data_IF_068479364335
#
_entry.id   IF_068479364335
#
_cell.length_a   1.000
_cell.length_b   1.000
_cell.length_c   1.000
_cell.angle_alpha   90.00
_cell.angle_beta   90.00
_cell.angle_gamma   90.00
#
_symmetry.space_group_name_H-M   'P 1'
#
loop_
_entity.id
_entity.type
_entity.pdbx_description
1 polymer ?
#
# COMPACT_ATOMS: atom_id res chain seq x y z
N UNK A 1 -5.06 10.58 -2.68
CA UNK A 1 -4.47 9.59 -3.49
C UNK A 1 -3.20 8.79 -3.28
N UNK A 2 -3.21 7.72 -2.48
CA UNK A 2 -1.70 7.25 -2.21
C UNK A 2 -2.60 5.49 -2.25
N UNK A 3 -2.02 4.46 -3.23
CA UNK A 3 -1.86 3.62 -3.26
C UNK A 3 -1.03 2.56 -3.97
N UNK A 4 -1.10 1.53 -3.40
CA UNK A 4 0.06 0.25 -3.60
C UNK A 4 -0.85 -0.25 -5.37
N UNK A 5 0.14 -0.46 -6.26
CA UNK A 5 -0.49 -1.21 -7.41
C UNK A 5 -0.14 -2.56 -7.27
N UNK A 6 -1.51 -3.39 -7.13
CA UNK A 6 -1.17 -4.67 -6.64
C UNK A 6 -0.91 -5.51 -8.28
N UNK A 7 -1.41 -5.60 -9.24
CA UNK A 7 -1.41 -5.77 -10.64
C UNK A 7 -1.92 -5.20 -11.62
N UNK A 8 -1.30 -5.17 -12.85
CA UNK A 8 -1.78 -4.69 -14.25
C UNK A 8 -1.53 -4.87 -15.26
N UNK A 9 -2.13 -4.87 -16.24
CA UNK A 9 -2.26 -5.27 -17.57
C UNK A 9 -0.77 -4.81 -18.22
N UNK A 10 0.15 -5.52 -18.80
CA UNK A 10 1.09 -4.75 -18.99
C UNK A 10 1.10 -4.25 -20.54
N UNK A 11 -0.28 -4.96 -21.23
CA UNK A 11 -0.75 -4.63 -22.59
C UNK A 11 -2.15 -3.40 -22.30
N UNK A 12 -1.54 -2.58 -22.70
CA UNK A 12 -2.83 -0.99 -23.20
C UNK A 12 -3.63 -1.40 -23.85
N UNK A 13 -4.91 -0.97 -23.85
CA UNK A 13 -5.96 -1.15 -24.23
C UNK A 13 -6.52 0.14 -24.56
N UNK A 14 -6.78 0.12 -26.18
CA UNK A 14 -7.31 1.29 -26.75
C UNK A 14 -8.87 1.42 -26.00
N UNK A 15 -9.21 2.00 -25.47
CA UNK A 15 -10.18 2.88 -25.21
C UNK A 15 -10.75 3.97 -25.78
N UNK A 16 -11.96 4.10 -26.50
CA UNK A 16 -12.28 5.58 -27.20
C UNK A 16 -11.27 6.36 -27.24
N UNK A 17 -10.32 5.78 -28.49
CA UNK A 17 -9.16 6.67 -28.75
C UNK A 17 -7.47 6.91 -27.81
N UNK A 18 -8.22 6.60 -26.81
CA UNK A 18 -6.98 6.64 -25.41
C UNK A 18 -6.70 5.20 -25.40
N UNK A 19 -5.43 4.79 -25.10
CA UNK A 19 -4.54 3.76 -24.56
C UNK A 19 -4.67 3.88 -23.01
N UNK A 20 -5.34 2.42 -22.33
CA UNK A 20 -5.61 2.75 -20.87
C UNK A 20 -4.89 1.25 -20.27
N UNK A 21 -4.43 1.31 -18.98
CA UNK A 21 -3.89 0.00 -18.64
C UNK A 21 -5.32 -0.18 -17.49
N UNK A 22 -5.61 -1.56 -17.60
CA UNK A 22 -6.72 -1.87 -16.62
C UNK A 22 -5.67 -2.58 -15.53
N UNK A 23 -6.19 -2.23 -13.84
CA UNK A 23 -5.11 -2.10 -12.87
C UNK A 23 -5.89 -2.83 -11.77
N UNK A 24 -5.34 -3.18 -10.60
CA UNK A 24 -5.65 -3.61 -9.50
C UNK A 24 -5.12 -3.20 -8.14
N UNK A 25 -5.27 -2.35 -6.94
CA UNK A 25 -5.09 -1.20 -6.65
C UNK A 25 -5.22 -0.92 -5.29
N UNK A 26 -4.20 -0.92 -3.98
CA UNK A 26 -4.77 -1.11 -2.70
C UNK A 26 -4.39 0.24 -2.15
N UNK A 27 -5.56 1.26 -1.94
CA UNK A 27 -5.76 2.50 -1.53
C UNK A 27 -5.52 2.33 0.04
N UNK A 28 -4.48 3.36 0.36
CA UNK A 28 -4.37 3.81 1.94
C UNK A 28 -5.41 4.56 2.57
N UNK A 29 -6.24 4.81 1.67
CA UNK A 29 -7.73 5.24 1.91
C UNK A 29 -8.22 5.46 0.75
N UNK A 30 -9.31 4.84 0.86
CA UNK A 30 -10.56 4.32 -0.34
C UNK A 30 -11.25 6.04 -0.39
N UNK A 31 -11.69 6.85 0.36
CA UNK A 31 -12.45 7.90 0.38
C UNK A 31 -11.43 8.75 0.04
N UNK A 32 -10.21 8.76 -0.35
CA UNK A 32 -9.32 9.52 -0.52
C UNK A 32 -8.66 9.47 -1.81
N UNK A 33 -9.52 7.91 -2.65
CA UNK A 33 -8.60 7.89 -4.40
C UNK A 33 -9.54 8.07 -4.74
N UNK A 34 -8.92 9.22 -5.65
CA UNK A 34 -9.42 10.03 -6.81
C UNK A 34 -8.56 9.78 -7.99
N UNK A 35 -8.98 10.73 -8.91
CA UNK A 35 -8.61 10.94 -10.12
C UNK A 35 -7.40 11.82 -10.24
N UNK A 36 -6.49 11.30 -10.97
CA UNK A 36 -5.09 12.22 -10.97
C UNK A 36 -4.42 12.32 -11.25
N UNK A 37 -2.82 12.63 -11.29
CA UNK A 37 -1.68 12.10 -11.57
C UNK A 37 -0.60 11.73 -10.17
N UNK A 38 -0.21 10.92 -10.40
CA UNK A 38 1.18 10.23 -9.47
C UNK A 38 2.10 9.72 -9.80
N UNK A 39 3.05 9.91 -8.80
CA UNK A 39 4.47 9.08 -9.30
C UNK A 39 4.96 8.09 -8.52
N UNK A 40 5.58 7.05 -9.07
CA UNK A 40 5.72 5.48 -8.59
C UNK A 40 7.15 6.35 -7.82
N UNK A 41 6.75 5.23 -6.21
CA UNK A 41 8.11 5.64 -5.27
C UNK A 41 9.26 5.22 -5.30
N UNK A 42 9.28 4.04 -6.28
CA UNK A 42 10.69 3.25 -6.45
C UNK A 42 11.01 3.85 -7.92
N UNK A 43 10.17 3.73 -8.81
CA UNK A 43 10.52 4.29 -10.70
C UNK A 43 10.92 5.70 -10.72
N UNK A 44 10.10 6.27 -10.32
CA UNK A 44 9.98 7.40 -10.50
C UNK A 44 8.73 7.85 -11.67
N UNK A 45 8.35 6.93 -12.16
CA UNK A 45 6.96 6.61 -13.29
C UNK A 45 6.12 7.54 -12.58
N UNK A 46 5.92 8.39 -13.92
CA UNK A 46 4.70 9.09 -13.71
C UNK A 46 3.29 8.86 -14.62
N UNK A 47 2.64 8.32 -13.87
CA UNK A 47 1.21 7.80 -14.19
C UNK A 47 0.03 8.57 -13.79
N UNK A 48 -1.44 8.66 -14.94
CA UNK A 48 -2.26 8.98 -13.98
C UNK A 48 -3.52 7.85 -13.51
N UNK A 49 -3.89 8.19 -12.67
CA UNK A 49 -5.17 7.41 -12.39
C UNK A 49 -6.56 7.82 -12.91
N UNK A 50 -6.98 7.44 -14.02
CA UNK A 50 -8.51 7.88 -14.66
C UNK A 50 -9.36 7.54 -14.12
N UNK A 51 -9.57 6.54 -13.05
CA UNK A 51 -10.77 5.80 -12.61
C UNK A 51 -10.04 4.60 -11.34
N UNK A 52 -11.31 4.83 -10.57
CA UNK A 52 -11.01 3.87 -9.54
C UNK A 52 -12.66 2.98 -9.06
N UNK A 53 -13.04 2.91 -10.36
CA UNK A 53 -14.37 2.18 -10.73
C UNK A 53 -14.44 0.92 -10.81
N UNK A 54 -15.25 0.15 -10.62
CA UNK A 54 -15.97 -1.73 -11.20
C UNK A 54 -15.81 -2.08 -10.17
N UNK A 55 -15.66 -3.41 -10.68
CA UNK A 55 -16.01 -4.80 -10.16
C UNK A 55 -15.58 -5.88 -9.63
N UNK A 56 -14.81 -6.23 -8.83
CA UNK A 56 -13.86 -7.71 -8.76
C UNK A 56 -14.40 -8.60 -7.53
N UNK A 57 -14.36 -9.37 -8.46
CA UNK A 57 -14.94 -11.01 -7.78
C UNK A 57 -13.68 -11.72 -7.16
N UNK A 58 -13.07 -11.55 -6.09
CA UNK A 58 -12.25 -12.47 -5.17
C UNK A 58 -12.57 -13.53 -5.34
N UNK A 59 -11.57 -14.42 -5.41
CA UNK A 59 -11.92 -15.93 -4.77
C UNK A 59 -11.82 -15.91 -3.46
N UNK A 60 -12.50 -16.58 -3.20
CA UNK A 60 -13.30 -17.21 -1.86
C UNK A 60 -11.98 -17.23 -0.54
N UNK A 61 -10.95 -17.63 -1.12
CA UNK A 61 -9.67 -17.78 -0.30
C UNK A 61 -9.02 -16.24 -0.17
N UNK A 62 -9.01 -15.56 -0.90
CA UNK A 62 -8.84 -14.08 -1.12
C UNK A 62 -9.81 -13.04 -0.63
N UNK A 63 -10.72 -13.48 -0.02
CA UNK A 63 -12.07 -12.36 -0.13
C UNK A 63 -11.84 -11.32 1.17
N UNK A 64 -11.98 -12.21 2.38
CA UNK A 64 -11.59 -11.21 3.54
C UNK A 64 -10.95 -10.14 3.16
N UNK A 65 -9.17 -10.67 2.60
CA UNK A 65 -7.99 -9.76 2.34
C UNK A 65 -8.57 -8.83 1.49
N UNK A 66 -9.37 -9.06 0.02
CA UNK A 66 -9.78 -8.25 -0.74
C UNK A 66 -10.21 -7.41 -0.08
N UNK A 67 -11.38 -7.34 1.12
CA UNK A 67 -12.41 -6.54 1.70
C UNK A 67 -11.75 -5.59 2.46
N UNK A 68 -10.39 -6.41 3.25
CA UNK A 68 -10.40 -5.47 4.56
C UNK A 68 -8.95 -4.82 3.90
N UNK A 69 -8.49 -4.75 3.04
CA UNK A 69 -7.39 -4.24 2.43
C UNK A 69 -7.92 -3.00 1.08
N UNK A 70 -9.69 -2.91 0.90
CA UNK A 70 -10.32 -2.23 -0.02
C UNK A 70 -9.71 -2.19 -1.57
N UNK A 71 -9.28 -3.40 -1.80
CA UNK A 71 -8.63 -3.72 -3.16
C UNK A 71 -9.85 -3.60 -4.00
N UNK A 72 -9.23 -2.27 -4.93
CA UNK A 72 -10.23 -1.66 -6.02
C UNK A 72 -9.54 -1.60 -7.43
N UNK A 73 -10.12 -1.81 -8.09
CA UNK A 73 -9.93 -2.11 -9.81
C UNK A 73 -10.07 -0.30 -10.41
N UNK A 74 -9.04 -0.21 -11.19
CA UNK A 74 -8.53 1.00 -11.21
C UNK A 74 -7.99 1.00 -12.84
N UNK A 75 -8.44 2.05 -13.41
CA UNK A 75 -8.42 2.41 -14.88
C UNK A 75 -7.03 3.74 -14.99
N UNK A 76 -5.98 2.92 -15.60
CA UNK A 76 -4.75 4.09 -15.38
C UNK A 76 -4.23 4.37 -16.72
N UNK A 77 -3.32 4.95 -17.39
CA UNK A 77 -2.97 5.70 -18.54
C UNK A 77 -1.90 4.56 -19.17
N UNK A 78 -1.49 4.90 -20.09
CA UNK A 78 -0.44 3.70 -20.89
C UNK A 78 0.66 4.06 -20.31
N UNK A 79 1.62 4.45 -19.39
CA UNK A 79 2.88 4.60 -18.91
C UNK A 79 2.79 3.75 -17.90
N UNK A 80 1.65 3.43 -17.35
CA UNK A 80 1.52 2.09 -16.57
C UNK A 80 1.73 0.84 -16.60
N UNK A 81 2.00 0.76 -17.94
CA UNK A 81 2.19 -0.98 -18.60
C UNK A 81 3.25 -1.10 -18.13
N UNK A 82 4.45 0.33 -17.74
CA UNK A 82 5.42 0.01 -17.41
C UNK A 82 6.47 -0.02 -15.90
N UNK A 83 5.11 -0.41 -15.25
CA UNK A 83 5.48 -0.13 -14.20
C UNK A 83 5.16 -1.38 -12.99
N UNK A 84 5.67 -1.70 -11.75
CA UNK A 84 6.00 -2.86 -11.04
C UNK A 84 4.79 -3.27 -9.87
N UNK A 85 4.29 -4.39 -10.50
CA UNK A 85 3.67 -4.61 -9.27
C UNK A 85 4.49 -5.12 -7.85
N UNK A 86 3.25 -4.55 -6.59
CA UNK A 86 3.88 -3.49 -5.34
C UNK A 86 4.31 -2.22 -5.56
N UNK A 87 4.72 -1.50 -6.10
CA UNK A 87 5.08 -0.14 -6.28
C UNK A 87 4.20 0.62 -5.55
N UNK A 88 4.39 1.66 -4.80
CA UNK A 88 3.56 2.50 -4.42
C UNK A 88 3.26 3.89 -4.92
N UNK A 89 2.15 4.27 -5.76
CA UNK A 89 1.93 5.71 -6.16
C UNK A 89 1.88 6.79 -5.43
N UNK A 90 2.28 7.98 -5.24
CA UNK A 90 1.76 9.07 -4.24
C UNK A 90 1.41 10.45 -5.33
N UNK A 91 0.69 11.41 -4.87
CA UNK A 91 0.10 12.39 -5.77
C UNK A 91 1.92 13.13 -6.05
N UNK A 92 1.38 13.70 -7.61
CA UNK A 92 2.79 14.74 -7.84
C UNK A 92 3.24 15.83 -6.79
N UNK A 93 2.02 16.05 -5.91
CA UNK A 93 2.64 17.71 -5.14
C UNK A 93 2.42 16.57 -3.94
N UNK A 94 3.87 17.25 -3.05
CA UNK A 94 3.61 17.39 -2.03
C UNK A 94 5.33 16.47 -1.43
N UNK A 95 5.80 16.04 -0.56
CA UNK A 95 6.80 15.32 0.73
C UNK A 95 5.78 14.28 1.06
N UNK A 96 6.59 12.67 0.43
CA UNK A 96 6.16 11.35 0.94
C UNK A 96 7.54 11.09 1.56
N UNK A 97 7.40 10.62 2.41
CA UNK A 97 8.48 9.52 3.33
C UNK A 97 7.87 7.95 3.07
N UNK A 98 8.28 7.47 2.62
CA UNK A 98 7.77 5.68 2.25
C UNK A 98 9.27 4.99 3.08
N UNK A 99 8.72 4.31 4.18
CA UNK A 99 9.99 3.37 4.71
C UNK A 99 9.33 1.58 4.19
N UNK A 100 10.10 1.30 4.12
CA UNK A 100 9.97 -0.62 3.54
C UNK A 100 10.95 -0.91 4.57
N UNK A 101 10.05 -1.63 5.19
CA UNK A 101 10.65 -2.64 7.02
C UNK A 101 10.10 -4.01 6.36
N UNK A 102 11.23 -4.87 7.03
CA UNK A 102 11.22 -6.26 7.17
C UNK A 102 11.20 -6.48 8.76
N UNK A 103 10.13 -7.63 9.02
CA UNK A 103 10.49 -7.84 10.35
C UNK A 103 10.52 -10.13 10.43
N UNK A 104 11.13 -9.78 11.92
CA UNK A 104 11.56 -11.79 11.89
C UNK A 104 10.35 -11.44 13.02
N UNK A 105 9.94 -12.93 13.61
CA UNK A 105 9.28 -13.02 14.95
C UNK A 105 8.06 -12.60 15.00
N UNK A 106 6.85 -12.38 14.15
CA UNK A 106 5.87 -11.30 13.83
C UNK A 106 5.01 -12.31 14.80
N UNK A 107 4.52 -12.28 16.25
CA UNK A 107 3.13 -12.51 16.82
C UNK A 107 1.88 -11.90 16.55
N UNK A 108 1.19 -12.68 15.58
CA UNK A 108 -0.42 -12.38 15.49
C UNK A 108 -1.35 -12.51 16.68
N UNK A 109 -1.76 -11.10 16.80
CA UNK A 109 -2.83 -11.32 18.01
C UNK A 109 -4.17 -10.87 16.92
N UNK A 110 -4.90 -11.77 16.97
CA UNK A 110 -6.72 -11.63 16.23
C UNK A 110 -6.47 -11.61 14.81
N UNK A 111 -5.10 -11.83 14.24
CA UNK A 111 -5.01 -12.04 13.08
C UNK A 111 -5.39 -13.35 11.77
N UNK A 112 -6.58 -13.31 11.20
CA UNK A 112 -6.93 -14.97 10.40
C UNK A 112 -6.22 -15.11 9.30
N UNK A 113 -5.88 -16.39 8.95
CA UNK A 113 -4.95 -17.09 8.64
C UNK A 113 -5.46 -16.68 7.08
N UNK A 114 -6.27 -16.42 6.92
CA UNK A 114 -6.95 -15.82 5.70
C UNK A 114 -6.81 -14.56 5.10
N UNK A 115 -5.64 -14.26 5.76
CA UNK A 115 -5.08 -12.97 5.48
C UNK A 115 -3.36 -12.93 5.44
N UNK A 116 -3.20 -14.14 5.90
CA UNK A 116 -1.79 -15.14 5.12
C UNK A 116 -0.96 -14.45 3.65
N UNK A 117 -0.30 -14.00 3.37
CA UNK A 117 0.43 -13.73 2.32
C UNK A 117 -0.09 -12.37 1.29
N UNK A 118 -1.06 -11.62 1.87
CA UNK A 118 -1.90 -10.62 1.42
C UNK A 118 -1.47 -9.30 2.08
N UNK A 119 -1.42 -8.62 1.09
CA UNK A 119 -0.93 -6.82 1.78
C UNK A 119 -2.32 -5.97 2.32
N UNK A 120 -2.40 -5.95 3.81
CA UNK A 120 -3.52 -5.16 4.48
C UNK A 120 -3.11 -3.80 4.67
N UNK A 121 -4.16 -3.18 4.62
CA UNK A 121 -3.72 -1.51 4.62
C UNK A 121 -3.64 -1.49 6.47
N UNK A 122 -3.08 -0.96 7.08
CA UNK A 122 -3.00 -1.10 8.63
C UNK A 122 -2.50 0.32 9.20
N UNK A 123 -3.00 0.61 10.28
CA UNK A 123 -2.49 1.84 11.34
C UNK A 123 -0.96 0.99 11.85
N UNK A 124 0.28 2.14 12.01
CA UNK A 124 1.55 1.58 12.78
C UNK A 124 1.69 2.08 14.17
N UNK A 125 1.39 1.67 15.17
CA UNK A 125 1.45 1.98 16.68
C UNK A 125 2.76 1.36 17.30
N UNK A 126 3.13 2.54 18.07
CA UNK A 126 4.39 2.28 18.64
C UNK A 126 4.55 3.60 20.14
N UNK A 127 4.46 2.82 21.17
CA UNK A 127 4.08 3.86 22.60
C UNK A 127 2.87 4.15 22.64
N UNK A 128 1.75 2.79 22.64
CA UNK A 128 0.77 3.47 22.49
C UNK A 128 0.52 4.64 21.40
N UNK A 129 0.86 5.01 20.47
CA UNK A 129 0.34 6.51 19.41
C UNK A 129 0.75 6.07 18.45
N UNK A 130 -0.62 6.35 17.43
CA UNK A 130 -0.55 6.31 16.12
C UNK A 130 0.82 6.88 15.48
N UNK A 131 1.83 5.85 15.14
CA UNK A 131 2.77 6.57 14.37
C UNK A 131 2.92 6.78 12.39
N UNK A 132 1.60 6.25 12.25
CA UNK A 132 1.61 6.76 10.45
C UNK A 132 0.78 5.07 9.76
N UNK A 133 0.57 5.24 8.63
CA UNK A 133 -0.64 4.35 8.05
C UNK A 133 0.15 3.73 6.99
N UNK A 134 -0.19 2.61 6.33
CA UNK A 134 0.46 1.95 5.12
C UNK A 134 -0.01 0.22 5.17
N UNK A 135 0.75 -0.29 4.94
CA UNK A 135 0.92 -1.80 4.78
C UNK A 135 1.63 -2.78 5.02
N UNK A 136 0.73 -3.73 5.45
CA UNK A 136 1.51 -5.25 6.03
C UNK A 136 1.44 -6.34 5.52
N UNK A 137 2.28 -6.75 5.11
CA UNK A 137 1.87 -8.54 4.30
C UNK A 137 3.52 -9.48 5.26
N UNK A 138 2.11 -10.40 5.76
CA UNK A 138 2.93 -10.78 6.93
C UNK A 138 2.79 -12.48 6.25
N UNK A 139 4.27 -13.55 6.22
CA UNK A 139 3.68 -14.45 5.74
C UNK A 139 4.76 -15.91 6.96
N UNK A 140 4.04 -16.25 7.73
CA UNK A 140 3.89 -17.22 8.60
C UNK A 140 4.64 -16.58 9.30
N UNK A 141 5.71 -16.05 10.35
CA UNK A 141 6.78 -15.67 11.01
C UNK A 141 7.39 -14.38 10.97
N UNK A 142 7.51 -13.92 9.47
CA UNK A 142 7.68 -12.82 8.92
C UNK A 142 6.79 -11.96 8.93
N UNK A 143 7.38 -10.67 8.02
CA UNK A 143 6.35 -9.77 7.12
C UNK A 143 7.46 -8.40 6.81
N UNK A 144 6.37 -7.58 6.04
CA UNK A 144 7.32 -6.64 4.59
C UNK A 144 6.00 -5.54 5.27
N UNK A 145 6.69 -4.51 5.62
CA UNK A 145 5.58 -3.13 5.73
C UNK A 145 6.30 -2.30 4.97
N UNK A 146 5.44 -1.52 4.48
CA UNK A 146 5.75 0.17 4.04
C UNK A 146 4.75 0.46 5.04
N UNK A 147 5.52 2.06 5.25
CA UNK A 147 5.27 3.06 6.18
C UNK A 147 5.10 4.15 5.48
N UNK A 148 3.66 5.09 5.59
CA UNK A 148 3.66 6.47 4.45
C UNK A 148 3.67 7.43 5.54
N UNK A 149 4.22 8.30 5.07
CA UNK A 149 4.68 9.82 5.82
C UNK A 149 4.26 9.13 7.66
N UNK A 150 4.83 8.39 8.20
CA UNK A 150 5.35 7.69 9.47
C UNK A 150 6.13 8.12 9.92
N UNK A 151 6.93 8.26 11.03
CA UNK A 151 7.50 8.24 11.95
C UNK A 151 7.86 6.95 12.86
N UNK A 152 8.55 6.33 13.08
CA UNK A 152 8.97 5.03 14.33
C UNK A 152 10.39 5.56 14.44
N UNK A 153 10.13 5.49 15.88
CA UNK A 153 11.34 5.83 16.84
C UNK A 153 11.99 4.61 17.01
N UNK A 154 13.60 4.49 15.68
CA UNK A 154 14.19 3.50 15.99
C UNK A 154 15.27 3.27 17.37
N UNK A 155 14.79 1.96 18.10
CA UNK A 155 15.88 2.03 19.06
C UNK A 155 15.54 -0.05 19.50
N UNK A 156 16.03 -0.38 20.02
CA UNK A 156 15.89 -1.96 20.69
C UNK A 156 15.78 -1.93 22.05
N UNK A 157 14.39 -2.70 22.28
CA UNK A 157 13.85 -3.30 20.70
C UNK A 157 13.10 -2.80 20.53
N UNK A 158 12.38 -2.56 19.24
CA UNK A 158 11.41 -1.73 18.26
C UNK A 158 9.97 -2.93 18.37
N UNK A 159 9.08 -2.13 19.25
CA UNK A 159 7.34 -3.39 19.08
C UNK A 159 6.63 -2.56 18.43
N UNK A 160 6.28 -2.66 17.27
CA UNK A 160 5.00 -1.91 16.67
C UNK A 160 3.94 -3.06 16.24
N UNK A 161 2.46 -2.55 16.25
CA UNK A 161 1.38 -3.01 16.37
C UNK A 161 0.95 -2.61 14.83
N UNK A 162 0.77 -3.34 14.29
CA UNK A 162 -0.18 -3.18 12.98
C UNK A 162 -1.85 -3.14 13.62
N UNK A 163 -2.61 -2.27 13.12
CA UNK A 163 -4.08 -1.87 13.19
C UNK A 163 -4.87 -1.97 12.56
N UNK A 164 -5.62 -2.79 11.99
CA UNK A 164 -6.59 -2.69 11.08
C UNK A 164 -7.96 -3.03 11.97
N UNK A 165 -8.63 -1.79 11.85
CA UNK A 165 -10.33 -1.93 12.87
C UNK A 165 -11.26 -2.87 11.67
N UNK A 166 -11.53 -4.11 12.17
CA UNK A 166 -12.06 -4.82 11.76
C UNK A 166 -13.59 -4.89 12.95
N UNK A 167 -14.46 -4.28 12.13
CA UNK A 167 -16.11 -4.28 12.73
C UNK A 167 -15.93 -4.60 14.62
N UNK A 168 -15.44 -3.59 15.65
CA UNK A 168 -14.95 -3.69 17.35
C UNK A 168 -14.06 -4.73 17.37
N UNK A 169 -13.39 -5.27 16.54
CA UNK A 169 -12.12 -5.99 17.32
C UNK A 169 -11.57 -5.44 16.49
N UNK A 170 -10.45 -4.85 17.33
CA UNK A 170 -9.09 -4.23 17.26
C UNK A 170 -8.19 -5.65 16.54
N UNK A 171 -7.86 -5.78 15.81
CA UNK A 171 -6.37 -6.55 14.58
C UNK A 171 -5.50 -6.24 15.87
N UNK A 172 -4.58 -6.61 16.29
CA UNK A 172 -3.30 -6.15 16.59
C UNK A 172 -2.33 -7.46 16.60
N UNK A 173 -1.55 -6.76 15.19
CA UNK A 173 -0.33 -8.04 14.61
C UNK A 173 1.00 -6.83 15.68
N UNK A 174 1.73 -7.99 16.67
CA UNK A 174 2.26 -7.08 17.06
C UNK A 174 3.98 -8.04 16.04
N UNK A 175 4.92 -7.10 15.86
CA UNK A 175 5.87 -7.05 15.45
C UNK A 175 7.12 -6.65 16.09
N UNK A 176 8.34 -7.79 16.30
CA UNK A 176 9.61 -7.19 16.62
C UNK A 176 10.44 -7.42 15.87
N UNK A 177 11.76 -7.30 16.36
CA UNK A 177 13.13 -7.08 15.47
C UNK A 177 13.00 -7.03 14.27
N UNK A 178 13.08 -5.86 13.43
CA UNK A 178 13.06 -5.37 12.07
C UNK A 178 14.90 -5.20 11.75
N UNK A 179 14.90 -5.61 10.26
CA UNK A 179 15.94 -5.16 9.83
C UNK A 179 15.39 -4.04 8.77
N UNK A 180 16.31 -3.32 8.69
CA UNK A 180 15.62 -2.00 7.39
C UNK A 180 16.45 -2.15 6.32
N UNK A 181 15.25 -2.10 5.30
CA UNK A 181 15.69 -2.51 4.30
C UNK A 181 16.38 -1.72 2.98
N UNK A 182 15.68 -0.59 2.99
CA UNK A 182 15.31 0.62 2.18
C UNK A 182 14.35 1.79 3.21
N UNK A 183 15.32 2.66 2.77
CA UNK A 183 13.98 4.32 2.98
C UNK A 183 14.07 5.15 1.74
N UNK A 184 13.01 5.15 0.78
CA UNK A 184 12.70 6.20 -0.03
C UNK A 184 11.97 7.31 0.66
N UNK A 185 12.99 8.53 0.67
CA UNK A 185 12.14 9.86 0.59
C UNK A 185 12.05 10.39 -0.88
N UNK A 186 10.73 10.83 -1.31
CA UNK A 186 10.53 12.01 -2.41
C UNK A 186 10.05 12.60 -2.45
N UNK A 187 10.70 14.27 -2.42
CA UNK A 187 9.93 15.38 -2.48
C UNK A 187 9.64 15.37 -4.06
N UNK A 188 8.10 15.68 -4.21
CA UNK A 188 8.04 16.31 -5.72
C UNK A 188 8.26 18.37 -5.15
N UNK A 189 9.17 18.49 -6.10
CA UNK A 189 9.20 19.97 -5.36
C UNK A 189 8.49 20.75 -7.15
N UNK A 190 7.66 21.37 -6.95
CA UNK A 190 7.23 22.00 -8.37
C UNK A 190 8.50 23.56 -8.67
N UNK A 191 9.56 22.99 -9.29
CA UNK A 191 10.09 24.44 -9.55
C UNK A 191 8.84 24.80 -10.88
N UNK A 192 8.44 25.60 -10.47
CA UNK A 192 7.61 26.67 -11.14
C UNK A 192 8.77 27.15 -12.36
N UNK A 193 8.90 26.85 -13.56
CA UNK A 193 9.48 27.40 -13.93
C UNK A 193 8.68 28.12 -15.28
#
# INVERSE_FOLDING_TARGET
MTFMLLEHSPRPLKLRGNKITAATVIPLSKERLSAGDCVGTKSGLIIKLISSSGHLTPGPEARDAFYLSDVTPATLDEAAASAQDGEVFVPIHGTWRIHQLQADGIKPLHWPDSLDGYWITVSFVQNHLVRGCGWLRKTATTGEMILVNGELNYGRPLTITAMKTLRKATVECECRDFAFVEVNSISTSNEVL
#
